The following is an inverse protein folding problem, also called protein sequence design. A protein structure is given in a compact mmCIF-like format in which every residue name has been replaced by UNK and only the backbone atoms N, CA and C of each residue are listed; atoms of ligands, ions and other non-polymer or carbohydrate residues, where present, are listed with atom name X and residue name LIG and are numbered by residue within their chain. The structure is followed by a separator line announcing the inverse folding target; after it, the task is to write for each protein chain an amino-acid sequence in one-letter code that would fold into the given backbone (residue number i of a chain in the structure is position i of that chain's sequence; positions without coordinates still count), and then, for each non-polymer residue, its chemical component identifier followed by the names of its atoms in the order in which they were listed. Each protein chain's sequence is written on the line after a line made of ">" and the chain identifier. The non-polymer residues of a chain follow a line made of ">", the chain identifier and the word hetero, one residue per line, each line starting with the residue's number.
data_IF_203476537182
#
_entry.id   IF_203476537182
#
_cell.length_a   1.000
_cell.length_b   1.000
_cell.length_c   1.000
_cell.angle_alpha   90.00
_cell.angle_beta   90.00
_cell.angle_gamma   90.00
#
_symmetry.space_group_name_H-M   'P 1'
#
loop_
_entity.id
_entity.type
_entity.pdbx_description
1 polymer ?
#
# COMPACT_ATOMS: atom_id res chain seq x y z
N UNK A 1 -24.64 12.17 27.39
CA UNK A 1 -24.62 13.25 26.36
C UNK A 1 -24.78 11.73 25.51
N UNK A 2 -25.74 11.88 24.16
CA UNK A 2 -25.50 10.95 23.59
C UNK A 2 -24.42 11.36 22.10
N UNK A 3 -23.85 10.11 22.60
CA UNK A 3 -22.01 10.05 21.84
C UNK A 3 -22.78 10.06 20.42
N UNK A 4 -22.50 10.62 19.15
CA UNK A 4 -22.53 11.15 17.96
C UNK A 4 -22.66 9.13 17.54
N UNK A 5 -23.67 9.08 16.61
CA UNK A 5 -23.54 7.75 15.86
C UNK A 5 -22.24 7.49 15.35
N UNK A 6 -21.56 8.30 14.52
CA UNK A 6 -20.39 7.93 13.84
C UNK A 6 -19.39 7.58 15.21
N UNK A 7 -19.10 8.29 15.86
CA UNK A 7 -18.14 7.97 17.44
C UNK A 7 -18.75 6.74 18.01
N UNK A 8 -19.50 5.91 18.00
CA UNK A 8 -19.82 5.06 18.47
C UNK A 8 -19.55 3.59 17.34
N UNK A 9 -19.59 4.10 15.94
CA UNK A 9 -19.85 3.19 15.04
C UNK A 9 -17.99 2.83 15.16
N UNK A 10 -17.19 3.96 14.93
CA UNK A 10 -15.96 3.79 15.23
C UNK A 10 -15.19 2.95 16.43
N UNK A 11 -15.94 3.51 17.54
CA UNK A 11 -15.26 2.51 18.97
C UNK A 11 -16.03 1.11 18.50
N UNK A 12 -16.94 0.64 18.19
CA UNK A 12 -17.65 -0.43 17.75
C UNK A 12 -16.34 -1.45 16.88
N UNK A 13 -16.01 -0.63 15.39
CA UNK A 13 -14.90 -1.09 14.52
C UNK A 13 -13.96 -1.04 14.97
N UNK A 14 -13.39 -0.83 15.95
CA UNK A 14 -11.58 -0.46 16.01
C UNK A 14 -10.99 0.35 15.46
N UNK A 15 -11.94 1.41 15.09
CA UNK A 15 -10.94 2.61 14.41
C UNK A 15 -11.00 2.82 12.78
N UNK A 16 -11.57 0.77 12.70
CA UNK A 16 -10.68 0.95 11.33
C UNK A 16 -12.23 0.65 10.48
N UNK A 17 -12.08 1.20 8.80
CA UNK A 17 -13.07 1.47 8.30
C UNK A 17 -13.87 -0.22 7.67
N UNK A 18 -15.29 -0.47 7.53
CA UNK A 18 -15.90 -1.60 7.84
C UNK A 18 -15.49 -2.57 6.47
N UNK A 19 -15.29 -1.37 4.85
CA UNK A 19 -14.71 -1.99 3.89
C UNK A 19 -13.25 -2.09 3.67
N UNK A 20 -12.46 -0.98 3.88
CA UNK A 20 -11.10 -1.44 3.34
C UNK A 20 -10.25 -1.76 4.80
N UNK A 21 -10.70 -1.93 6.02
CA UNK A 21 -10.06 -2.30 6.83
C UNK A 21 -8.72 -1.50 7.57
N UNK A 22 -8.05 -0.74 6.78
CA UNK A 22 -7.52 0.27 6.99
C UNK A 22 -7.96 1.51 7.97
N UNK A 23 -7.10 2.07 9.47
CA UNK A 23 -7.10 2.73 9.66
C UNK A 23 -8.09 4.13 9.61
N UNK A 24 -9.33 4.86 10.41
CA UNK A 24 -10.43 5.21 9.14
C UNK A 24 -10.23 6.88 10.79
N UNK A 25 -9.25 7.84 10.02
CA UNK A 25 -9.50 8.99 10.64
C UNK A 25 -10.97 9.84 10.86
N UNK A 26 -11.08 10.49 11.81
CA UNK A 26 -12.14 10.82 12.24
C UNK A 26 -12.95 12.23 11.12
N UNK A 27 -11.82 12.92 10.54
CA UNK A 27 -12.09 13.66 9.48
C UNK A 27 -12.45 12.78 7.86
N UNK A 28 -12.16 11.89 7.90
CA UNK A 28 -12.63 10.91 6.30
C UNK A 28 -13.92 9.56 7.00
N UNK A 29 -13.90 10.21 8.09
CA UNK A 29 -15.48 8.66 8.47
C UNK A 29 -16.63 9.59 8.23
N UNK A 30 -17.29 8.90 7.59
CA UNK A 30 -18.81 8.88 7.08
C UNK A 30 -19.27 7.61 7.93
N UNK A 31 -20.46 7.94 8.00
CA UNK A 31 -21.60 6.24 8.44
C UNK A 31 -22.27 6.06 7.17
N UNK A 32 -21.97 4.88 6.87
CA UNK A 32 -22.56 4.30 5.48
C UNK A 32 -23.88 3.34 5.71
N UNK A 33 -25.10 2.84 4.97
CA UNK A 33 -25.85 2.44 5.30
C UNK A 33 -25.27 0.91 4.61
N UNK A 34 -25.56 -0.10 4.80
CA UNK A 34 -25.63 -1.06 3.79
C UNK A 34 -26.62 -1.18 3.37
N UNK A 35 -27.88 -1.43 3.60
CA UNK A 35 -29.08 -1.10 3.25
C UNK A 35 -29.42 0.72 3.07
N UNK A 36 -29.07 0.87 1.73
CA UNK A 36 -29.91 2.42 1.79
C UNK A 36 -31.21 2.65 2.35
N UNK A 37 -31.34 3.52 2.43
CA UNK A 37 -32.59 3.96 2.74
C UNK A 37 -33.65 4.62 1.74
N UNK A 38 -33.35 4.65 0.76
CA UNK A 38 -34.10 4.81 -0.58
C UNK A 38 -34.80 3.21 -0.66
N UNK A 39 -34.42 2.44 -0.43
CA UNK A 39 -34.65 1.00 -0.26
C UNK A 39 -35.17 0.39 1.28
N UNK A 40 -35.50 1.44 1.92
CA UNK A 40 -35.99 1.16 3.47
C UNK A 40 -35.02 0.36 4.32
N UNK A 41 -33.84 1.09 4.25
CA UNK A 41 -32.40 0.54 5.26
C UNK A 41 -32.76 1.11 6.31
N UNK A 42 -33.38 1.13 7.53
CA UNK A 42 -33.05 1.74 8.77
C UNK A 42 -31.68 2.26 9.09
N UNK A 43 -31.97 3.51 9.89
CA UNK A 43 -30.84 4.47 10.96
C UNK A 43 -30.52 3.54 12.14
N UNK A 44 -30.54 2.20 12.34
CA UNK A 44 -30.39 1.45 13.44
C UNK A 44 -28.52 1.43 13.10
N UNK A 45 -27.79 1.03 14.22
CA UNK A 45 -26.54 0.78 14.57
C UNK A 45 -26.62 -0.74 13.64
N UNK A 46 -27.77 -1.31 13.23
CA UNK A 46 -27.11 -2.98 12.84
C UNK A 46 -27.35 -2.64 11.41
N UNK A 47 -27.96 -1.73 10.77
CA UNK A 47 -27.42 -1.17 9.45
C UNK A 47 -26.42 -0.02 8.89
N UNK A 48 -26.06 0.55 10.22
CA UNK A 48 -24.76 1.39 9.76
C UNK A 48 -23.69 1.38 10.00
N UNK A 49 -22.49 1.11 9.13
CA UNK A 49 -21.25 1.17 9.52
C UNK A 49 -20.36 2.23 8.95
N UNK A 50 -19.24 2.80 9.73
CA UNK A 50 -18.38 3.71 9.68
C UNK A 50 -17.31 3.24 8.70
N UNK A 51 -17.35 4.01 7.69
CA UNK A 51 -16.57 3.88 6.27
C UNK A 51 -15.79 5.02 5.88
N UNK A 52 -14.94 5.06 5.00
CA UNK A 52 -14.00 5.99 4.39
C UNK A 52 -14.91 6.94 3.39
N UNK A 53 -15.20 7.95 3.73
CA UNK A 53 -15.43 9.15 2.85
C UNK A 53 -15.51 8.68 1.04
N UNK A 54 -14.72 8.25 0.68
CA UNK A 54 -14.00 8.24 -0.35
C UNK A 54 -14.94 6.11 -0.47
N UNK A 55 -14.88 5.71 -0.21
CA UNK A 55 -16.00 4.43 -0.25
C UNK A 55 -17.22 4.63 -0.39
N UNK A 56 -17.87 5.58 0.47
CA UNK A 56 -19.00 5.47 0.39
C UNK A 56 -19.70 6.15 -0.53
N UNK A 57 -18.52 7.30 -1.21
CA UNK A 57 -19.10 8.39 -2.25
C UNK A 57 -18.92 7.18 -3.54
N UNK A 58 -18.10 6.15 -3.56
CA UNK A 58 -18.00 5.34 -4.82
C UNK A 58 -19.50 3.87 -4.55
N UNK A 59 -19.75 3.70 -3.30
CA UNK A 59 -21.14 2.64 -3.19
C UNK A 59 -22.40 3.50 -3.39
N UNK A 60 -22.68 4.80 -2.63
CA UNK A 60 -23.66 5.13 -3.04
C UNK A 60 -25.05 4.78 -2.58
N UNK A 61 -25.80 4.87 -3.62
CA UNK A 61 -26.85 4.06 -3.44
C UNK A 61 -27.25 2.83 -4.53
N UNK A 62 -26.04 2.06 -4.50
CA UNK A 62 -25.86 0.82 -4.41
C UNK A 62 -26.62 -0.22 -3.43
N UNK A 63 -27.05 -1.26 -4.06
CA UNK A 63 -27.84 -2.04 -3.11
C UNK A 63 -26.44 -2.99 -2.78
N UNK A 64 -27.52 -3.85 -1.37
CA UNK A 64 -26.14 -4.27 -0.38
C UNK A 64 -25.48 -5.75 -1.66
N UNK A 65 -26.11 -6.25 -2.44
CA UNK A 65 -25.67 -7.03 -3.25
C UNK A 65 -24.27 -6.60 -4.41
N UNK A 66 -24.71 -5.44 -4.82
CA UNK A 66 -23.34 -4.65 -5.68
C UNK A 66 -22.04 -4.37 -4.58
N UNK A 67 -22.81 -3.57 -3.58
CA UNK A 67 -21.65 -3.23 -2.59
C UNK A 67 -20.39 -4.56 -2.22
N UNK A 68 -20.86 -5.98 -1.99
CA UNK A 68 -20.42 -7.23 -1.85
C UNK A 68 -19.45 -7.06 -2.83
N UNK A 69 -20.69 -7.32 -4.22
CA UNK A 69 -19.35 -7.66 -5.44
C UNK A 69 -18.41 -6.64 -5.62
N UNK A 70 -18.29 -5.39 -5.06
CA UNK A 70 -17.43 -4.60 -5.69
C UNK A 70 -16.30 -5.25 -4.69
N UNK A 71 -16.14 -5.61 -3.39
CA UNK A 71 -15.41 -5.97 -2.24
C UNK A 71 -15.13 -7.09 -2.83
N UNK A 72 -15.51 -8.47 -3.04
CA UNK A 72 -15.45 -9.63 -3.79
C UNK A 72 -14.58 -9.70 -4.67
N UNK A 73 -15.03 -8.52 -5.66
CA UNK A 73 -13.48 -8.42 -7.08
C UNK A 73 -12.71 -8.06 -6.64
N UNK A 74 -12.67 -7.26 -5.54
CA UNK A 74 -11.28 -6.75 -5.23
C UNK A 74 -10.04 -7.98 -4.66
N UNK A 75 -11.06 -9.28 -4.08
CA UNK A 75 -10.43 -10.06 -3.68
C UNK A 75 -9.67 -9.93 -2.29
N UNK A 76 -10.56 -9.45 -1.30
CA UNK A 76 -10.22 -9.04 -0.07
C UNK A 76 -9.15 -7.62 0.18
N UNK A 77 -7.93 -7.58 -0.95
CA UNK A 77 -7.84 -6.09 -0.90
C UNK A 77 -8.41 -4.91 -1.16
N UNK A 78 -9.12 -4.65 -0.72
CA UNK A 78 -10.10 -3.74 -0.81
C UNK A 78 -9.36 -2.11 -0.52
N UNK A 79 -9.03 -1.22 -1.16
CA UNK A 79 -8.01 -0.26 -1.26
C UNK A 79 -9.06 0.69 -1.44
N UNK A 80 -9.01 2.19 -0.33
CA UNK A 80 -9.83 3.22 -0.59
C UNK A 80 -9.33 4.01 -1.76
N UNK A 81 -10.24 4.18 -2.49
CA UNK A 81 -9.55 5.00 -3.99
C UNK A 81 -9.00 6.35 -3.65
N UNK A 82 -9.80 6.96 -3.01
CA UNK A 82 -9.09 8.44 -2.04
C UNK A 82 -7.93 7.93 -1.41
N UNK A 83 -7.59 7.13 -1.17
CA UNK A 83 -6.12 6.80 0.21
C UNK A 83 -5.66 8.05 0.52
N UNK A 84 -5.65 8.12 1.69
CA UNK A 84 -5.83 9.08 2.54
C UNK A 84 -6.41 10.71 2.34
N UNK A 85 -7.58 11.22 2.40
CA UNK A 85 -8.03 12.42 2.88
C UNK A 85 -6.81 13.66 3.01
N UNK A 86 -6.80 14.41 2.73
CA UNK A 86 -5.76 15.34 3.27
C UNK A 86 -5.70 15.94 4.52
N UNK A 87 -5.00 15.32 5.49
CA UNK A 87 -3.95 16.35 6.68
C UNK A 87 -2.80 15.75 6.12
N UNK A 88 -2.33 17.24 5.72
CA UNK A 88 -0.63 17.76 5.67
C UNK A 88 -0.70 17.58 7.68
N UNK A 89 0.10 16.77 7.99
CA UNK A 89 1.35 17.58 8.92
C UNK A 89 2.45 17.32 7.88
N UNK A 90 3.55 18.51 8.15
CA UNK A 90 5.18 18.22 7.93
C UNK A 90 5.48 17.46 8.56
N UNK A 91 6.53 16.84 7.85
CA UNK A 91 7.59 16.50 8.11
C UNK A 91 7.71 15.55 8.99
N UNK A 92 7.51 13.81 8.33
CA UNK A 92 8.86 13.25 9.00
C UNK A 92 8.55 11.68 7.99
N UNK A 93 9.87 11.64 7.43
CA UNK A 93 10.63 9.88 6.65
C UNK A 93 9.08 9.77 5.78
N UNK A 94 9.37 9.62 4.47
CA UNK A 94 8.73 8.68 3.67
C UNK A 94 8.94 6.78 3.70
N UNK A 95 7.73 6.44 4.63
CA UNK A 95 7.63 4.94 4.50
C UNK A 95 7.49 4.37 3.31
N UNK A 96 8.35 4.08 2.37
CA UNK A 96 8.69 3.40 1.26
C UNK A 96 7.39 2.62 0.98
N UNK A 97 6.63 2.79 0.29
CA UNK A 97 6.04 1.19 -0.59
C UNK A 97 6.55 0.16 -1.24
N UNK A 98 7.71 -0.33 -0.41
CA UNK A 98 8.66 -1.60 -1.19
C UNK A 98 7.50 -2.42 -0.77
N UNK A 99 6.60 -3.03 -1.18
CA UNK A 99 5.88 -4.56 -1.51
C UNK A 99 5.26 -4.52 -2.67
N UNK A 100 5.88 -4.68 -3.84
CA UNK A 100 5.60 -5.40 -5.18
C UNK A 100 6.89 -5.20 -6.30
N UNK A 101 8.09 -5.14 -6.10
CA UNK A 101 9.26 -5.79 -6.89
C UNK A 101 9.37 -7.31 -6.62
N UNK A 102 8.75 -7.78 -7.72
CA UNK A 102 8.55 -9.45 -7.78
C UNK A 102 9.23 -10.01 -7.49
N UNK A 103 9.74 -11.34 -6.77
CA UNK A 103 10.77 -12.36 -6.26
C UNK A 103 11.75 -12.42 -7.42
N UNK A 104 11.16 -12.88 -8.53
CA UNK A 104 11.15 -12.53 -10.14
C UNK A 104 12.41 -11.59 -10.87
N UNK A 105 12.22 -10.46 -10.26
CA UNK A 105 12.65 -9.12 -10.69
C UNK A 105 14.02 -9.78 -9.94
N UNK A 106 14.13 -9.37 -8.76
CA UNK A 106 15.18 -9.94 -8.00
C UNK A 106 16.00 -11.02 -8.52
N UNK A 107 15.09 -12.18 -8.94
CA UNK A 107 16.24 -13.09 -9.49
C UNK A 107 16.92 -12.32 -10.83
N UNK A 108 15.94 -12.12 -11.44
CA UNK A 108 16.54 -11.54 -12.52
C UNK A 108 17.93 -10.72 -12.51
N UNK A 109 18.03 -9.96 -11.43
CA UNK A 109 18.97 -8.66 -11.23
C UNK A 109 20.44 -9.38 -10.50
N UNK A 110 19.72 -10.08 -9.63
CA UNK A 110 21.18 -11.26 -9.40
C UNK A 110 21.80 -12.56 -10.14
N UNK A 111 20.74 -12.77 -11.29
CA UNK A 111 21.48 -13.87 -11.87
C UNK A 111 22.38 -12.83 -12.96
N UNK A 112 22.04 -11.23 -13.19
CA UNK A 112 22.86 -10.75 -14.43
C UNK A 112 24.10 -10.16 -13.66
N UNK A 113 23.77 -10.12 -12.05
CA UNK A 113 25.35 -9.62 -11.53
C UNK A 113 26.07 -10.83 -11.21
N UNK A 114 25.46 -12.01 -11.06
CA UNK A 114 26.20 -13.50 -11.52
C UNK A 114 27.05 -13.59 -12.50
N UNK A 115 26.15 -13.29 -13.64
CA UNK A 115 27.07 -13.61 -14.91
C UNK A 115 27.97 -12.86 -15.45
N UNK A 116 28.35 -11.52 -14.96
CA UNK A 116 28.79 -10.27 -15.16
C UNK A 116 30.70 -10.81 -14.14
N UNK A 117 30.97 -11.62 -13.29
CA UNK A 117 31.56 -12.40 -12.80
C UNK A 117 32.83 -11.40 -12.45
N UNK A 118 34.04 -11.45 -13.06
CA UNK A 118 35.02 -10.10 -12.06
C UNK A 118 35.17 -8.90 -13.18
N UNK A 119 34.12 -8.63 -13.67
CA UNK A 119 32.78 -7.45 -14.26
C UNK A 119 32.11 -6.78 -13.26
N UNK A 120 31.83 -7.34 -12.09
CA UNK A 120 30.53 -6.66 -11.17
C UNK A 120 30.89 -5.89 -11.09
N UNK A 121 30.13 -4.50 -10.63
CA UNK A 121 30.46 -3.15 -10.33
C UNK A 121 30.75 -3.14 -8.94
N UNK A 122 32.01 -3.12 -8.56
CA UNK A 122 32.55 -2.54 -7.35
C UNK A 122 32.72 -1.03 -6.66
N UNK A 123 31.64 -0.08 -7.39
CA UNK A 123 31.31 0.91 -6.61
C UNK A 123 29.70 0.99 -6.69
N UNK A 124 29.18 1.70 -5.72
CA UNK A 124 27.69 1.66 -5.55
C UNK A 124 26.85 2.21 -6.61
N UNK A 125 27.49 3.78 -7.32
CA UNK A 125 27.44 4.53 -8.38
C UNK A 125 27.06 3.49 -9.79
N UNK A 126 28.25 2.85 -9.91
CA UNK A 126 27.95 1.71 -11.41
C UNK A 126 27.39 1.02 -10.57
N UNK A 127 27.02 0.07 -9.98
CA UNK A 127 25.95 -0.91 -9.55
C UNK A 127 24.17 -0.27 -9.80
N UNK A 128 24.18 1.07 -9.68
CA UNK A 128 22.96 1.42 -9.90
C UNK A 128 22.54 2.04 -10.76
N UNK A 129 23.69 2.10 -11.82
CA UNK A 129 23.49 2.25 -13.28
C UNK A 129 23.67 1.03 -14.15
N UNK A 130 24.08 0.23 -13.43
CA UNK A 130 24.08 -1.45 -13.95
C UNK A 130 22.73 -1.89 -13.80
N UNK A 131 21.99 -1.59 -12.34
CA UNK A 131 20.38 -1.91 -12.38
C UNK A 131 19.15 -1.19 -12.57
N UNK A 132 19.65 0.10 -13.63
CA UNK A 132 18.92 0.83 -14.49
C UNK A 132 18.92 0.65 -15.36
N UNK A 133 20.37 -0.08 -16.05
CA UNK A 133 19.98 -0.32 -17.41
C UNK A 133 19.65 -1.88 -18.12
N UNK A 134 19.04 -2.27 -16.98
CA UNK A 134 18.18 -3.63 -17.25
C UNK A 134 17.62 -3.67 -18.30
N UNK A 135 17.40 -4.09 -19.42
CA UNK A 135 16.11 -3.74 -20.70
C UNK A 135 14.75 -4.37 -19.96
N UNK A 136 14.62 -5.81 -19.27
CA UNK A 136 13.77 -5.90 -18.59
C UNK A 136 12.69 -5.02 -17.69
N UNK A 137 13.72 -3.84 -16.67
CA UNK A 137 13.34 -3.80 -15.67
C UNK A 137 13.15 -2.19 -15.34
N UNK A 138 11.92 -1.50 -15.87
CA UNK A 138 11.95 0.29 -15.92
C UNK A 138 12.24 0.25 -14.27
N UNK A 139 13.22 0.22 -13.64
CA UNK A 139 13.30 0.95 -12.35
C UNK A 139 13.93 2.48 -12.66
N UNK A 140 13.28 2.89 -11.39
CA UNK A 140 13.25 4.42 -11.20
C UNK A 140 14.46 4.70 -9.89
N UNK A 141 15.22 5.50 -9.46
CA UNK A 141 16.28 6.27 -8.87
C UNK A 141 16.25 5.39 -7.17
N UNK A 142 14.74 5.95 -6.73
CA UNK A 142 14.22 5.24 -5.51
C UNK A 142 14.12 3.53 -5.58
N UNK A 143 13.49 3.27 -6.31
CA UNK A 143 13.94 1.45 -6.42
C UNK A 143 15.19 1.02 -6.61
N UNK A 144 15.99 1.48 -7.38
CA UNK A 144 17.27 1.07 -7.51
C UNK A 144 18.38 0.97 -5.69
N UNK A 145 17.94 2.44 -5.53
CA UNK A 145 18.24 1.99 -3.90
C UNK A 145 17.89 0.81 -2.94
N UNK A 146 16.30 0.77 -3.37
CA UNK A 146 15.52 -0.07 -2.57
C UNK A 146 16.05 -1.48 -2.77
N UNK A 147 16.55 -2.09 -4.19
CA UNK A 147 17.23 -3.08 -4.30
C UNK A 147 18.73 -3.16 -4.05
N UNK A 148 19.38 -2.70 -4.12
CA UNK A 148 20.67 -2.40 -3.17
C UNK A 148 20.44 -2.50 -1.48
N UNK A 149 19.48 -1.83 -1.19
CA UNK A 149 19.48 -2.07 0.40
C UNK A 149 19.28 -3.57 0.45
N UNK A 150 18.29 -4.04 -0.45
CA UNK A 150 17.60 -5.44 -0.31
C UNK A 150 18.82 -6.92 -0.36
N UNK A 151 19.92 -6.22 -1.43
CA UNK A 151 20.67 -6.86 -1.81
C UNK A 151 21.61 -6.86 -0.16
N UNK A 152 22.11 -6.03 -0.01
CA UNK A 152 22.48 -5.62 1.28
C UNK A 152 21.93 -6.59 2.76
N UNK A 153 20.79 -6.34 2.63
CA UNK A 153 20.06 -7.32 3.85
C UNK A 153 20.12 -8.88 3.80
N UNK A 154 19.88 -9.15 3.04
CA UNK A 154 20.25 -10.75 2.18
C UNK A 154 21.58 -10.94 2.80
N UNK A 155 22.50 -10.02 2.54
CA UNK A 155 24.15 -11.00 2.73
C UNK A 155 24.49 -11.09 1.39
N UNK A 156 23.76 -10.56 -0.03
CA UNK A 156 24.15 -10.91 -0.79
C UNK A 156 25.18 -10.11 -1.59
N UNK A 157 25.67 -9.01 -1.03
CA UNK A 157 26.57 -7.50 -1.04
C UNK A 157 26.82 -7.22 0.04
N UNK A 158 28.14 -6.54 0.28
CA UNK A 158 28.35 -5.41 1.40
C UNK A 158 29.01 -4.03 1.16
N UNK A 159 28.69 -3.52 1.03
CA UNK A 159 28.63 -1.96 0.78
C UNK A 159 29.40 -1.17 1.81
N UNK A 160 30.68 -0.93 2.14
CA UNK A 160 31.65 -0.20 2.59
C UNK A 160 32.22 0.80 1.91
N UNK A 161 31.67 2.01 2.52
CA UNK A 161 32.41 3.76 1.91
C UNK A 161 32.41 3.63 0.48
N UNK A 162 30.76 3.40 -0.32
CA UNK A 162 31.02 3.89 -1.71
C UNK A 162 31.59 2.01 -2.39
N UNK A 163 32.13 1.34 -2.06
CA UNK A 163 32.87 0.04 -2.63
C UNK A 163 31.85 -0.77 -2.22
N UNK A 164 30.95 -1.55 -3.42
CA UNK A 164 30.60 -3.35 -3.26
C UNK A 164 31.61 -4.26 -3.46
N UNK A 165 31.26 -5.28 -2.47
CA UNK A 165 32.15 -6.32 -2.37
C UNK A 165 30.93 -7.61 -2.36
N UNK A 166 30.95 -9.16 -2.98
CA UNK A 166 29.78 -9.51 -3.45
C UNK A 166 29.88 -10.41 -2.78
N UNK A 167 29.00 -10.97 -2.23
CA UNK A 167 29.20 -12.98 -1.53
C UNK A 167 28.19 -13.74 -2.28
N UNK A 168 28.01 -13.27 -3.76
CA UNK A 168 27.07 -13.93 -4.41
C UNK A 168 27.44 -15.36 -5.26
#
# INVERSE_FOLDING_TARGET
>A
MPTKPLDRLMFAQGGLCFFCNEKLPKAEASVEHLVPSSRAGSNSDDNCVACCKAVNALLGSMSLKEKIRVVLNQKGNFKCPNGVGGAKPKTKAPSTKISNLSNETLDAIVKNLKSRGNARPRKVKTLSSTIKSLPQLKLNDQQVKSVIEHLSSTGKIVVTDEKVTYKL
#
